data_IF_518895241418
#
_entry.id   IF_518895241418
#
_cell.length_a   1.000
_cell.length_b   1.000
_cell.length_c   1.000
_cell.angle_alpha   90.00
_cell.angle_beta   90.00
_cell.angle_gamma   90.00
#
_symmetry.space_group_name_H-M   'P 1'
#
loop_
_entity.id
_entity.type
_entity.pdbx_description
1 polymer ?
#
# COMPACT_ATOMS: atom_id res chain seq x y z
N UNK A 1 -23.80 -22.34 -39.27
CA UNK A 1 -22.72 -23.30 -37.97
C UNK A 1 -22.42 -21.80 -36.80
N UNK A 2 -23.12 -22.20 -35.64
CA UNK A 2 -22.54 -21.18 -34.60
C UNK A 2 -21.25 -21.60 -33.22
N UNK A 3 -20.82 -20.53 -33.10
CA UNK A 3 -19.91 -20.77 -31.83
C UNK A 3 -18.76 -20.65 -31.81
N UNK A 4 -17.25 -19.98 -31.43
CA UNK A 4 -17.27 -18.59 -30.43
C UNK A 4 -15.69 -19.07 -30.43
N UNK A 5 -15.83 -17.34 -29.66
CA UNK A 5 -15.48 -16.63 -28.38
C UNK A 5 -15.35 -16.82 -27.61
N UNK A 6 -13.73 -17.24 -27.75
CA UNK A 6 -12.76 -17.34 -26.91
C UNK A 6 -12.42 -15.79 -26.04
N UNK A 7 -13.37 -15.70 -24.89
CA UNK A 7 -12.71 -14.19 -23.98
C UNK A 7 -11.50 -14.94 -22.98
N UNK A 8 -10.29 -14.39 -23.18
CA UNK A 8 -9.71 -14.02 -22.48
C UNK A 8 -9.77 -14.20 -21.02
N UNK A 9 -10.01 -15.14 -20.11
CA UNK A 9 -10.15 -14.80 -18.66
C UNK A 9 -8.89 -13.95 -17.71
N UNK A 10 -9.36 -13.17 -16.69
CA UNK A 10 -8.14 -12.73 -16.00
C UNK A 10 -7.66 -13.98 -15.59
N UNK A 11 -6.45 -14.18 -15.36
CA UNK A 11 -5.48 -15.37 -14.40
C UNK A 11 -4.56 -14.96 -13.61
N UNK A 12 -4.79 -14.12 -12.83
CA UNK A 12 -4.55 -13.34 -12.06
C UNK A 12 -4.17 -14.61 -10.81
N UNK A 13 -3.46 -15.26 -9.92
CA UNK A 13 -3.82 -16.14 -8.82
C UNK A 13 -3.11 -15.56 -7.92
N UNK A 14 -4.25 -14.71 -7.22
CA UNK A 14 -4.12 -14.25 -6.19
C UNK A 14 -4.10 -15.18 -4.71
N UNK A 15 -2.72 -15.72 -3.97
CA UNK A 15 -2.88 -16.10 -2.66
C UNK A 15 -3.31 -15.54 -1.65
N UNK A 16 -4.73 -15.73 -1.08
CA UNK A 16 -5.30 -15.24 0.37
C UNK A 16 -4.29 -15.35 1.34
N UNK A 17 -3.91 -14.73 2.01
CA UNK A 17 -3.84 -14.03 3.46
C UNK A 17 -2.76 -15.37 4.39
N UNK A 18 -1.85 -14.98 4.59
CA UNK A 18 -1.69 -15.25 6.00
C UNK A 18 -2.38 -14.12 7.07
N UNK A 19 -2.21 -14.82 8.44
CA UNK A 19 -2.94 -14.12 9.41
C UNK A 19 -2.89 -12.40 9.38
N UNK A 20 -4.19 -11.66 9.18
CA UNK A 20 -3.67 -10.21 9.20
C UNK A 20 -3.11 -9.81 10.16
N UNK A 21 -2.22 -8.51 10.05
CA UNK A 21 -1.66 -7.81 10.87
C UNK A 21 -2.26 -6.63 11.76
N UNK A 22 -2.21 -7.00 12.89
CA UNK A 22 -3.71 -5.95 13.43
C UNK A 22 -2.53 -4.77 14.09
N UNK A 23 -2.65 -3.78 13.57
CA UNK A 23 -1.82 -2.79 13.82
C UNK A 23 -3.14 -1.48 14.45
N UNK A 24 -2.49 -0.71 15.49
CA UNK A 24 -3.37 0.94 15.91
C UNK A 24 -2.93 1.73 15.31
N UNK A 25 -4.16 2.34 14.42
CA UNK A 25 -3.68 3.56 13.78
C UNK A 25 -4.42 5.20 14.69
N UNK A 26 -3.99 5.97 14.45
CA UNK A 26 -4.12 7.12 15.01
C UNK A 26 -4.22 8.22 14.01
N UNK A 27 -5.37 8.18 13.31
CA UNK A 27 -5.85 9.37 12.35
C UNK A 27 -5.68 10.86 12.75
N UNK A 28 -5.32 10.78 14.10
CA UNK A 28 -5.51 12.29 14.53
C UNK A 28 -4.11 12.72 14.11
N UNK A 29 -2.85 11.53 14.40
CA UNK A 29 -1.53 12.22 14.51
C UNK A 29 -1.71 12.60 12.95
N UNK A 30 -0.75 13.95 13.38
CA UNK A 30 -0.38 14.51 11.70
C UNK A 30 0.58 13.99 10.62
N UNK A 31 0.81 14.33 9.56
CA UNK A 31 1.63 12.90 8.52
C UNK A 31 2.72 13.61 9.43
N UNK A 32 3.56 14.26 9.65
CA UNK A 32 4.86 14.92 10.13
C UNK A 32 4.96 13.54 11.79
N UNK A 33 4.18 13.57 12.19
CA UNK A 33 4.28 13.04 13.31
C UNK A 33 3.86 11.32 13.23
N UNK A 34 3.09 11.02 12.03
CA UNK A 34 3.38 9.57 12.08
C UNK A 34 4.73 9.22 10.98
N UNK A 35 5.33 9.97 10.29
CA UNK A 35 6.53 9.84 9.79
C UNK A 35 7.45 9.70 10.87
N UNK A 36 7.65 10.57 11.83
CA UNK A 36 8.57 10.21 13.16
C UNK A 36 8.32 8.72 13.68
N UNK A 37 7.04 8.46 13.79
CA UNK A 37 7.09 7.23 14.83
C UNK A 37 6.84 5.86 13.82
N UNK A 38 7.37 5.46 12.59
CA UNK A 38 7.53 4.58 11.68
C UNK A 38 8.83 4.45 11.69
N UNK A 39 9.52 4.55 12.53
CA UNK A 39 10.91 4.35 12.40
C UNK A 39 11.49 4.85 11.31
N UNK A 40 10.59 5.55 10.03
CA UNK A 40 10.98 6.05 9.03
C UNK A 40 11.92 7.39 9.03
N UNK A 41 13.71 6.78 8.81
CA UNK A 41 14.87 7.64 8.74
C UNK A 41 14.93 8.69 7.67
N UNK A 42 14.20 8.12 6.42
CA UNK A 42 13.57 8.78 5.20
C UNK A 42 12.94 8.50 4.42
N UNK A 43 11.84 9.93 4.29
CA UNK A 43 10.95 10.29 2.83
C UNK A 43 11.29 10.57 1.81
N UNK A 44 10.60 10.17 0.78
CA UNK A 44 10.55 11.58 -0.34
C UNK A 44 9.90 12.47 -0.40
N UNK A 45 10.45 13.80 -0.21
CA UNK A 45 9.97 15.03 -0.75
C UNK A 45 8.79 15.21 -1.17
N UNK A 46 8.18 14.47 -1.78
CA UNK A 46 6.36 14.53 -2.63
C UNK A 46 5.88 13.72 -1.51
N UNK A 47 6.21 13.50 -0.68
CA UNK A 47 5.19 12.70 0.16
C UNK A 47 4.25 13.75 0.77
N UNK A 48 4.61 15.48 0.64
CA UNK A 48 3.70 16.30 1.55
C UNK A 48 2.78 16.73 0.21
N UNK A 49 2.61 15.94 -0.55
CA UNK A 49 1.37 15.92 -1.63
C UNK A 49 0.38 15.40 -1.06
N UNK A 50 0.65 14.06 -0.13
CA UNK A 50 -0.72 13.58 0.13
C UNK A 50 -1.46 14.12 0.79
N UNK A 51 -2.85 14.27 0.89
CA UNK A 51 -3.67 15.18 1.86
C UNK A 51 -3.51 13.80 2.89
N UNK A 52 -3.91 14.16 3.90
CA UNK A 52 -4.87 12.88 4.74
C UNK A 52 -5.99 12.62 4.93
N UNK A 53 -6.21 11.68 4.59
CA UNK A 53 -8.22 11.22 4.42
C UNK A 53 -8.82 12.41 5.62
N UNK A 54 -9.55 13.58 4.99
CA UNK A 54 -9.75 14.16 6.06
C UNK A 54 -11.30 13.37 6.63
N UNK A 55 -11.53 11.61 6.49
CA UNK A 55 -12.90 11.24 6.43
C UNK A 55 -12.55 10.38 7.93
N UNK A 56 -11.34 10.34 8.37
CA UNK A 56 -11.06 9.42 9.35
C UNK A 56 -10.65 10.40 10.61
N UNK A 57 -10.85 10.00 12.23
CA UNK A 57 -10.44 10.64 12.80
C UNK A 57 -10.40 9.55 14.37
N UNK A 58 -9.55 9.64 15.04
CA UNK A 58 -9.93 9.33 16.09
C UNK A 58 -8.70 7.93 16.18
N UNK A 59 -8.37 7.58 16.62
CA UNK A 59 -7.89 5.42 16.93
C UNK A 59 -8.56 4.16 16.54
N UNK A 60 -8.06 4.27 15.65
CA UNK A 60 -8.39 2.58 15.27
C UNK A 60 -8.07 0.82 15.43
N UNK A 61 -8.38 0.56 16.04
CA UNK A 61 -7.68 -1.17 15.49
C UNK A 61 -7.81 -1.42 13.41
N UNK A 62 -6.87 -2.11 13.13
CA UNK A 62 -7.07 -1.91 11.92
C UNK A 62 -6.36 -3.48 11.67
N UNK A 63 -7.11 -4.26 10.70
CA UNK A 63 -6.82 -5.33 9.96
C UNK A 63 -6.05 -5.48 8.93
N UNK A 64 -4.84 -5.22 8.88
CA UNK A 64 -4.11 -5.23 7.07
C UNK A 64 -3.58 -7.13 6.85
N UNK A 65 -3.92 -7.23 5.41
CA UNK A 65 -3.72 -8.01 4.33
C UNK A 65 -3.16 -7.74 4.03
N UNK A 66 -1.96 -8.54 4.01
CA UNK A 66 -0.83 -8.52 2.38
C UNK A 66 -0.85 -9.36 1.38
N UNK A 67 -1.55 -8.03 0.28
CA UNK A 67 -1.82 -9.05 -0.87
C UNK A 67 -0.42 -9.41 -1.89
N UNK A 68 -0.11 -10.30 -2.18
CA UNK A 68 1.02 -10.62 -2.88
C UNK A 68 0.58 -11.25 -4.50
N UNK A 69 1.20 -10.62 -5.54
CA UNK A 69 1.01 -11.24 -7.24
C UNK A 69 2.23 -12.07 -7.26
N UNK A 70 1.87 -13.17 -8.36
CA UNK A 70 3.34 -13.81 -8.65
C UNK A 70 4.39 -13.21 -9.56
N UNK A 71 2.91 -11.97 -9.93
CA UNK A 71 3.61 -11.57 -11.54
C UNK A 71 3.81 -9.98 -11.48
N UNK A 72 4.18 -9.31 -12.76
CA UNK A 72 4.14 -7.96 -12.81
C UNK A 72 2.62 -7.52 -13.06
N UNK A 73 1.87 -6.37 -12.16
CA UNK A 73 0.75 -6.00 -12.10
C UNK A 73 0.76 -4.63 -12.05
N UNK A 74 -0.21 -4.05 -12.64
CA UNK A 74 -0.25 -2.57 -12.86
C UNK A 74 -1.54 -2.07 -11.73
N UNK A 75 -1.62 -0.58 -11.30
CA UNK A 75 -2.13 -0.41 -9.96
C UNK A 75 -3.44 -0.71 -10.06
N UNK A 76 -3.95 -0.46 -11.44
CA UNK A 76 -5.76 -0.33 -11.90
C UNK A 76 -5.65 -2.02 -11.44
N UNK A 77 -4.91 -3.10 -12.23
CA UNK A 77 -5.69 -4.75 -11.58
C UNK A 77 -5.45 -4.40 -10.39
N UNK A 78 -4.49 -4.46 -9.59
CA UNK A 78 -4.30 -4.31 -7.91
C UNK A 78 -5.98 -4.50 -7.74
N UNK A 79 -6.29 -2.73 -7.94
CA UNK A 79 -7.32 -1.99 -7.24
C UNK A 79 -8.29 -2.92 -7.70
N UNK A 80 -8.88 -3.30 -8.69
CA UNK A 80 -9.89 -4.18 -9.51
C UNK A 80 -9.98 -5.42 -8.55
N UNK A 81 -8.81 -5.81 -8.57
CA UNK A 81 -8.74 -7.36 -7.77
C UNK A 81 -8.92 -7.32 -6.16
N UNK A 82 -7.98 -6.02 -5.56
CA UNK A 82 -8.70 -5.54 -4.54
C UNK A 82 -10.22 -5.91 -3.76
N UNK A 83 -10.90 -4.84 -5.22
CA UNK A 83 -12.32 -4.44 -4.54
C UNK A 83 -13.11 -5.80 -4.79
N UNK A 84 -13.10 -6.52 -6.10
CA UNK A 84 -13.65 -8.23 -6.28
C UNK A 84 -13.12 -9.10 -4.44
N UNK A 85 -11.64 -8.90 -3.76
CA UNK A 85 -11.78 -9.60 -2.35
C UNK A 85 -12.46 -9.26 -1.36
N UNK A 86 -13.36 -7.45 -1.79
CA UNK A 86 -14.08 -7.20 -0.50
C UNK A 86 -13.39 -6.01 0.02
N UNK A 87 -11.83 -5.77 -0.08
CA UNK A 87 -11.03 -5.60 -0.08
C UNK A 87 -10.64 -3.69 -0.44
N UNK A 88 -10.10 -2.70 0.55
CA UNK A 88 -9.96 -1.52 0.21
C UNK A 88 -8.45 -1.22 0.46
N UNK A 89 -7.56 -1.06 -0.61
CA UNK A 89 -6.16 -0.22 -0.21
C UNK A 89 -5.64 0.26 1.28
N UNK A 90 -5.23 0.30 1.89
CA UNK A 90 -4.54 0.61 2.61
C UNK A 90 -4.07 2.23 2.98
N UNK A 91 -4.24 3.14 3.42
CA UNK A 91 -4.19 4.70 2.98
C UNK A 91 -3.21 4.64 3.78
N UNK A 92 -2.25 5.81 3.88
CA UNK A 92 -0.89 6.51 4.08
C UNK A 92 -1.04 6.12 6.06
N UNK A 93 -2.11 6.45 6.64
CA UNK A 93 -1.62 6.21 8.12
C UNK A 93 -1.75 4.90 8.47
N UNK A 94 -2.61 3.97 7.79
CA UNK A 94 -2.63 2.74 7.92
C UNK A 94 -0.74 2.56 7.56
N UNK A 95 -0.52 2.59 6.57
CA UNK A 95 1.28 2.33 5.71
C UNK A 95 2.35 2.29 6.88
N UNK A 96 2.03 4.17 7.15
CA UNK A 96 3.02 4.46 8.57
C UNK A 96 2.98 3.67 9.33
N UNK A 97 1.64 3.63 10.03
CA UNK A 97 1.70 2.49 11.30
C UNK A 97 1.22 1.17 11.23
N UNK A 98 1.48 0.66 10.15
CA UNK A 98 1.98 -0.76 9.31
C UNK A 98 3.89 -0.31 9.46
N UNK A 99 4.29 0.21 9.42
CA UNK A 99 6.11 0.63 9.17
C UNK A 99 6.32 0.33 10.83
N UNK A 100 5.35 1.46 11.79
CA UNK A 100 6.23 1.49 13.13
C UNK A 100 5.65 -0.45 13.89
N UNK A 101 4.56 -0.72 13.75
CA UNK A 101 4.59 -2.14 14.26
C UNK A 101 4.94 -3.33 13.99
N UNK A 102 5.34 -3.23 12.73
CA UNK A 102 5.95 -4.59 12.03
C UNK A 102 6.97 -4.09 10.68
N UNK A 103 7.98 -3.51 11.44
CA UNK A 103 9.06 -3.20 10.73
C UNK A 103 10.29 -4.11 9.84
N UNK A 104 10.45 -5.23 10.56
CA UNK A 104 10.95 -6.48 9.99
C UNK A 104 9.95 -6.96 8.97
N UNK A 105 8.80 -6.84 8.64
CA UNK A 105 8.24 -7.30 6.83
C UNK A 105 8.31 -5.88 6.48
N UNK A 106 8.18 -4.80 6.41
CA UNK A 106 9.26 -3.76 5.49
C UNK A 106 10.15 -3.45 5.29
N UNK A 107 11.26 -4.34 6.11
CA UNK A 107 12.69 -4.64 5.94
C UNK A 107 13.15 -5.87 4.43
N UNK A 108 12.04 -6.71 4.49
CA UNK A 108 12.01 -7.81 3.69
C UNK A 108 11.37 -7.41 2.29
N UNK A 109 10.50 -6.91 1.89
CA UNK A 109 9.91 -6.23 0.57
C UNK A 109 9.12 -5.24 0.86
N UNK A 110 8.90 -4.31 -0.09
CA UNK A 110 7.94 -3.39 -0.30
C UNK A 110 7.16 -3.49 -0.04
N UNK A 111 5.98 -2.44 0.66
CA UNK A 111 4.85 -2.63 1.31
C UNK A 111 4.20 -1.57 0.20
N UNK A 112 3.29 -1.82 -0.04
CA UNK A 112 2.53 -0.69 -0.85
C UNK A 112 1.32 -0.14 -0.50
N UNK A 113 0.87 1.13 -0.34
CA UNK A 113 -0.38 1.53 0.55
C UNK A 113 -1.47 2.57 -0.78
N UNK A 114 -1.89 1.82 -1.67
CA UNK A 114 -2.61 2.54 -2.95
C UNK A 114 -3.62 2.85 -2.51
N UNK A 115 -3.87 3.29 -1.00
CA UNK A 115 -5.37 4.10 -0.35
C UNK A 115 -5.15 5.63 -0.16
N UNK A 116 -3.98 6.20 -0.89
CA UNK A 116 -3.60 7.56 -0.86
C UNK A 116 -2.64 7.87 -1.92
N UNK A 117 -3.49 8.60 -2.56
CA UNK A 117 -2.80 9.38 -4.04
C UNK A 117 -2.60 11.10 -3.97
N UNK A 118 -1.23 10.99 -4.07
CA UNK A 118 -0.33 12.36 -4.17
C UNK A 118 -0.33 12.41 -5.55
N UNK A 119 0.83 14.20 -5.86
CA UNK A 119 0.82 15.02 -6.97
C UNK A 119 2.41 14.65 -6.77
N UNK A 120 2.68 14.59 -7.88
CA UNK A 120 4.56 14.38 -7.93
C UNK A 120 5.04 15.39 -8.98
N UNK A 121 5.80 15.63 -8.79
CA UNK A 121 6.61 16.43 -9.46
C UNK A 121 6.14 17.41 -11.05
N UNK A 122 5.73 16.78 -11.74
CA UNK A 122 5.20 16.65 -13.18
C UNK A 122 3.72 16.30 -13.60
N UNK A 123 2.82 16.48 -12.08
CA UNK A 123 1.44 16.49 -11.64
C UNK A 123 1.12 15.04 -12.16
N UNK A 124 2.10 14.27 -11.88
CA UNK A 124 1.63 12.64 -12.17
C UNK A 124 1.02 12.33 -10.41
N UNK A 125 -0.14 11.35 -11.09
CA UNK A 125 -0.28 11.09 -9.81
C UNK A 125 0.59 9.76 -9.08
N UNK A 126 1.11 10.12 -7.67
CA UNK A 126 1.84 8.93 -6.90
C UNK A 126 1.34 8.46 -5.80
N UNK A 127 1.39 7.24 -5.78
CA UNK A 127 1.49 6.71 -4.59
C UNK A 127 2.52 5.82 -3.55
N UNK A 128 2.62 5.99 -2.03
CA UNK A 128 3.41 5.57 -1.26
C UNK A 128 3.69 4.36 -1.06
N UNK A 129 5.08 4.06 -0.78
CA UNK A 129 5.50 2.37 -0.39
C UNK A 129 6.45 2.44 0.86
N UNK A 130 6.89 1.55 1.83
CA UNK A 130 7.68 0.95 2.95
C UNK A 130 8.65 0.39 1.69
N UNK A 131 9.76 0.81 1.98
CA UNK A 131 10.78 -0.38 1.65
C UNK A 131 12.09 0.23 2.17
N UNK A 132 12.98 -0.89 2.75
CA UNK A 132 14.40 -1.39 2.92
C UNK A 132 14.99 0.43 2.68
N UNK A 133 15.72 1.38 3.30
CA UNK A 133 16.18 2.62 3.08
C UNK A 133 17.55 2.18 1.59
N UNK A 134 17.64 2.42 0.84
CA UNK A 134 19.12 1.97 -0.07
C UNK A 134 20.38 2.51 0.14
N UNK A 135 20.96 1.93 0.92
CA UNK A 135 22.82 2.18 1.13
C UNK A 135 22.57 2.85 2.79
N UNK A 136 21.49 2.04 3.47
CA UNK A 136 21.62 2.06 4.72
C UNK A 136 20.99 1.07 5.44
N UNK A 137 21.54 -0.01 6.29
CA UNK A 137 21.24 -1.28 7.17
C UNK A 137 20.24 -0.91 7.78
N UNK A 138 19.18 -1.44 7.76
CA UNK A 138 18.12 -1.68 8.81
C UNK A 138 17.37 -0.51 9.17
N UNK A 139 16.87 0.25 8.18
CA UNK A 139 16.41 1.69 8.35
C UNK A 139 15.31 1.42 6.87
N UNK A 140 13.71 1.75 7.44
CA UNK A 140 12.83 1.74 6.44
C UNK A 140 12.85 3.50 5.98
N UNK A 141 11.80 3.22 4.70
CA UNK A 141 11.87 4.44 4.14
C UNK A 141 10.40 4.53 3.37
N UNK A 142 9.93 5.98 3.20
CA UNK A 142 8.88 6.29 2.60
C UNK A 142 8.93 6.60 1.27
N UNK A 143 8.80 5.92 0.52
CA UNK A 143 8.53 6.40 -1.20
C UNK A 143 7.46 6.55 -2.01
N UNK A 144 7.83 7.16 -3.08
CA UNK A 144 6.81 7.36 -4.06
C UNK A 144 6.77 6.57 -5.28
N UNK A 145 6.05 5.81 -6.29
CA UNK A 145 6.03 5.66 -6.95
C UNK A 145 4.93 6.26 -7.97
N UNK A 146 4.82 6.23 -9.24
CA UNK A 146 3.88 6.79 -10.24
C UNK A 146 2.71 5.60 -10.59
N UNK A 147 1.26 5.96 -10.56
CA UNK A 147 0.49 5.56 -10.67
C UNK A 147 0.19 4.33 -11.75
N UNK A 148 1.17 4.69 -12.77
CA UNK A 148 1.03 4.01 -14.05
C UNK A 148 2.70 3.02 -14.22
N UNK A 149 2.96 2.99 -13.06
CA UNK A 149 4.40 1.97 -12.96
C UNK A 149 3.99 0.70 -12.69
N UNK A 150 4.46 -0.46 -13.09
CA UNK A 150 4.55 -1.86 -12.84
C UNK A 150 5.14 -2.17 -11.99
N UNK A 151 4.40 -2.91 -11.08
CA UNK A 151 4.87 -3.36 -9.41
C UNK A 151 5.39 -5.22 -10.02
N UNK A 152 6.52 -4.56 -9.71
CA UNK A 152 7.41 -6.55 -9.91
C UNK A 152 6.48 -7.71 -8.45
N UNK A 153 6.71 -8.50 -8.79
CA UNK A 153 6.49 -9.54 -7.81
C UNK A 153 6.75 -9.88 -6.53
N UNK A 154 8.01 -9.11 -6.28
CA UNK A 154 8.07 -8.35 -5.10
C UNK A 154 7.42 -7.84 -3.96
N UNK A 155 6.54 -7.18 -4.61
CA UNK A 155 5.42 -6.02 -3.85
C UNK A 155 4.15 -6.87 -3.18
N UNK A 156 4.32 -6.22 -2.06
CA UNK A 156 2.95 -6.18 -1.03
C UNK A 156 1.81 -5.35 -1.08
N UNK A 157 0.86 -5.95 -1.17
CA UNK A 157 -0.26 -4.87 -1.40
C UNK A 157 -0.85 -4.26 -0.22
N UNK A 158 -1.13 -3.21 0.90
CA UNK A 158 -1.94 -3.35 1.84
C UNK A 158 -2.98 -3.21 2.03
N UNK A 159 -3.94 -3.59 2.13
CA UNK A 159 -5.51 -3.84 1.89
C UNK A 159 -6.09 -4.08 3.05
N UNK A 160 -7.37 -3.83 3.57
CA UNK A 160 -7.98 -3.44 4.68
C UNK A 160 -9.29 -4.07 4.37
N UNK A 161 -10.32 -4.80 4.81
CA UNK A 161 -11.29 -5.27 4.62
C UNK A 161 -12.58 -4.57 4.87
N UNK A 162 -13.22 -4.69 3.74
CA UNK A 162 -14.16 -3.41 4.29
C UNK A 162 -15.14 -4.05 4.85
N UNK A 163 -15.45 -2.97 5.87
CA UNK A 163 -17.07 -3.41 6.87
C UNK A 163 -18.24 -3.58 5.72
N UNK A 164 -18.84 -4.55 6.13
CA UNK A 164 -19.85 -4.56 5.87
C UNK A 164 -21.09 -3.70 6.28
#
# INVERSE_FOLDING_TARGET
MTRQGEALGPSGSSRGAGNPYVISVDYNRSFKEAVKASRCDWFDSQISSFSSPATRKGTAEVKIELIHFDEDISTNEVLHDLDRMGLRPADLHELLAFGEGYPDISLRFPVVGLGSVGLGWHEESIVPYLFQAVGRIEQIALYCMETDYIWGPDCRFAAVRRAV
#
